data_IF_792463687290
#
_entry.id   IF_792463687290
#
_cell.length_a   1.000
_cell.length_b   1.000
_cell.length_c   1.000
_cell.angle_alpha   90.00
_cell.angle_beta   90.00
_cell.angle_gamma   90.00
#
_symmetry.space_group_name_H-M   'P 1'
#
loop_
_entity.id
_entity.type
_entity.pdbx_description
1 polymer ?
#
# COMPACT_ATOMS: atom_id res chain seq x y z
N UNK A 1 -11.16 2.21 -1.67
CA UNK A 1 -11.88 1.84 0.35
C UNK A 1 -10.54 2.67 1.56
N UNK A 2 -11.22 3.16 2.11
CA UNK A 2 -11.30 4.24 3.27
C UNK A 2 -11.37 3.61 4.15
N UNK A 3 -10.68 3.79 5.16
CA UNK A 3 -10.92 3.11 6.53
C UNK A 3 -11.19 4.38 7.57
N UNK A 4 -12.41 4.32 8.13
CA UNK A 4 -12.51 5.47 9.47
C UNK A 4 -12.43 4.80 10.52
N UNK A 5 -11.46 5.40 11.73
CA UNK A 5 -11.78 4.58 12.91
C UNK A 5 -12.51 6.15 13.99
N UNK A 6 -13.54 5.47 14.36
CA UNK A 6 -14.35 6.44 15.58
C UNK A 6 -14.47 5.33 17.19
N UNK A 7 -14.00 5.58 18.37
CA UNK A 7 -14.54 4.87 19.13
C UNK A 7 -14.18 3.12 19.07
N UNK A 8 -13.17 3.05 19.09
CA UNK A 8 -13.02 1.37 18.96
C UNK A 8 -13.48 0.85 17.61
N UNK A 9 -14.56 1.21 16.71
CA UNK A 9 -15.33 1.25 15.80
C UNK A 9 -14.68 1.33 14.44
N UNK A 10 -14.30 0.12 13.43
CA UNK A 10 -13.81 0.37 12.03
C UNK A 10 -14.27 0.32 11.14
N UNK A 11 -15.02 1.37 10.55
CA UNK A 11 -15.95 1.23 9.58
C UNK A 11 -14.91 1.35 8.51
N UNK A 12 -15.32 0.57 7.12
CA UNK A 12 -14.65 0.66 5.51
C UNK A 12 -15.39 1.11 4.61
N UNK A 13 -15.58 1.87 4.38
CA UNK A 13 -16.40 3.00 3.34
C UNK A 13 -15.61 2.93 1.78
N UNK A 14 -16.32 3.61 1.01
CA UNK A 14 -15.75 4.12 0.13
C UNK A 14 -15.63 2.57 -1.14
N UNK A 15 -16.65 2.09 -1.17
CA UNK A 15 -16.67 0.85 -2.22
C UNK A 15 -17.29 0.92 -3.05
N UNK A 16 -17.61 2.42 -4.07
CA UNK A 16 -17.82 2.65 -5.31
C UNK A 16 -17.43 1.55 -6.31
N UNK A 17 -15.82 1.68 -6.01
CA UNK A 17 -14.54 1.47 -7.14
C UNK A 17 -13.94 0.25 -6.32
N UNK A 18 -14.76 -0.62 -5.73
CA UNK A 18 -13.58 -1.76 -5.29
C UNK A 18 -14.34 -3.03 -6.35
N UNK A 19 -13.05 -3.43 -6.64
CA UNK A 19 -12.99 -4.52 -7.65
C UNK A 19 -12.32 -5.69 -6.98
N UNK A 20 -12.38 -6.86 -7.60
CA UNK A 20 -11.84 -8.60 -8.30
C UNK A 20 -10.63 -8.20 -8.14
N UNK A 21 -9.82 -8.20 -7.29
CA UNK A 21 -8.31 -8.48 -7.31
C UNK A 21 -7.21 -9.35 -6.80
N UNK A 22 -6.02 -9.39 -6.88
CA UNK A 22 -4.57 -10.15 -6.12
C UNK A 22 -4.79 -9.30 -4.24
N UNK A 23 -5.27 -9.77 -3.74
CA UNK A 23 -4.95 -9.84 -2.10
C UNK A 23 -3.51 -8.98 -2.12
N UNK A 24 -2.59 -9.64 -2.80
CA UNK A 24 -1.13 -8.58 -2.71
C UNK A 24 -0.79 -7.66 -2.60
N UNK A 25 -1.62 -7.24 -4.21
CA UNK A 25 -1.68 -5.69 -4.75
C UNK A 25 -2.15 -4.64 -3.36
N UNK A 26 -3.36 -4.77 -2.70
CA UNK A 26 -3.87 -4.50 -1.91
C UNK A 26 -2.96 -3.59 -0.52
N UNK A 27 -2.25 -5.06 -0.15
CA UNK A 27 -1.18 -4.95 0.66
C UNK A 27 0.06 -4.31 0.72
N UNK A 28 0.58 -4.48 -1.03
CA UNK A 28 1.77 -3.73 -0.62
C UNK A 28 1.35 -2.09 -1.18
N UNK A 29 -0.16 -1.54 -1.51
CA UNK A 29 -0.83 -0.79 -1.74
C UNK A 29 -0.50 0.05 -0.29
N UNK A 30 -1.10 -0.73 0.32
CA UNK A 30 -1.23 -0.10 2.05
C UNK A 30 0.36 0.25 2.58
N UNK A 31 1.16 -0.95 2.65
CA UNK A 31 2.55 -0.60 2.81
C UNK A 31 3.11 0.43 2.02
N UNK A 32 3.19 1.00 0.94
CA UNK A 32 3.81 2.18 0.15
C UNK A 32 3.04 3.71 0.99
N UNK A 33 1.29 3.88 0.87
CA UNK A 33 0.87 4.66 1.97
C UNK A 33 1.26 4.70 3.46
N UNK A 34 1.82 3.98 4.09
CA UNK A 34 2.23 3.72 5.44
C UNK A 34 3.70 4.42 5.23
N UNK A 35 4.38 3.92 4.00
CA UNK A 35 5.90 4.29 3.59
C UNK A 35 6.54 5.55 3.41
N UNK A 36 5.11 6.17 3.24
CA UNK A 36 4.83 7.62 3.40
C UNK A 36 5.08 8.74 4.46
N UNK A 37 4.57 8.26 5.26
CA UNK A 37 4.63 8.75 6.86
C UNK A 37 5.22 8.42 7.98
N UNK A 38 5.73 6.65 7.79
CA UNK A 38 6.88 6.36 8.62
C UNK A 38 7.33 4.42 8.10
N UNK A 39 8.16 4.74 7.88
CA UNK A 39 8.68 3.13 6.99
C UNK A 39 8.69 2.07 8.70
N UNK A 40 8.82 2.47 9.44
CA UNK A 40 8.96 1.84 10.68
C UNK A 40 7.27 0.98 10.99
N UNK A 41 6.53 1.69 10.75
CA UNK A 41 4.79 1.52 10.75
C UNK A 41 4.59 0.67 9.28
N UNK A 42 5.05 1.04 8.36
CA UNK A 42 5.14 0.17 6.79
C UNK A 42 5.26 -1.23 7.04
N UNK A 43 6.40 -1.24 8.01
CA UNK A 43 7.53 -2.67 8.24
C UNK A 43 6.63 -3.30 9.25
N UNK A 44 6.25 -2.77 10.04
CA UNK A 44 5.36 -3.30 11.06
C UNK A 44 3.97 -4.25 10.53
N UNK A 45 3.34 -3.14 9.51
CA UNK A 45 2.18 -3.58 9.18
C UNK A 45 2.39 -4.85 8.51
N UNK A 46 3.43 -4.58 7.51
CA UNK A 46 4.06 -5.70 6.40
C UNK A 46 4.43 -7.17 7.37
N UNK A 47 4.78 -7.25 8.41
CA UNK A 47 5.67 -8.28 8.84
C UNK A 47 4.08 -8.97 9.50
N UNK A 48 3.21 -8.03 10.82
CA UNK A 48 1.86 -8.73 10.94
C UNK A 48 1.51 -9.43 9.79
N UNK A 49 0.90 -8.24 8.82
CA UNK A 49 -0.18 -8.93 8.03
C UNK A 49 1.01 -10.68 7.05
N UNK A 50 2.01 -10.56 6.71
CA UNK A 50 2.92 -12.16 6.06
C UNK A 50 2.83 -13.02 7.83
N UNK A 51 3.17 -12.46 9.17
CA UNK A 51 2.90 -13.79 9.60
C UNK A 51 1.89 -14.38 9.99
N UNK A 52 0.49 -13.47 10.22
CA UNK A 52 -1.07 -14.19 10.23
C UNK A 52 -1.08 -15.06 9.14
N UNK A 53 -1.22 -14.57 7.56
CA UNK A 53 -1.36 -14.92 6.22
C UNK A 53 -0.01 -16.30 5.55
N UNK A 54 0.85 -16.16 5.95
CA UNK A 54 1.93 -17.01 5.79
C UNK A 54 2.30 -16.60 3.89
N UNK A 55 1.49 -16.02 3.64
CA UNK A 55 2.04 -14.52 2.42
C UNK A 55 3.68 -14.22 2.67
N UNK A 56 4.73 -14.50 1.82
CA UNK A 56 5.79 -14.07 1.75
C UNK A 56 6.16 -12.85 1.27
N UNK A 57 7.17 -11.73 2.16
CA UNK A 57 7.37 -10.10 1.62
C UNK A 57 7.52 -10.67 -0.19
N UNK A 58 8.21 -10.80 -0.47
CA UNK A 58 8.49 -10.95 -1.65
C UNK A 58 7.30 -11.56 -2.67
N UNK A 59 6.61 -12.09 -2.80
CA UNK A 59 5.08 -12.23 -3.14
C UNK A 59 4.24 -10.75 -3.34
N UNK A 60 4.34 -10.02 -2.05
CA UNK A 60 3.79 -8.69 -2.11
C UNK A 60 4.27 -7.71 -2.56
N UNK A 61 5.63 -7.98 -2.66
CA UNK A 61 6.68 -6.99 -3.38
C UNK A 61 6.87 -7.43 -4.92
N UNK A 62 6.36 -8.43 -5.27
CA UNK A 62 6.25 -8.23 -6.84
C UNK A 62 5.37 -7.20 -7.37
N UNK A 63 4.19 -6.79 -6.58
CA UNK A 63 3.05 -6.55 -6.95
C UNK A 63 3.82 -4.72 -7.00
N UNK A 64 4.87 -4.35 -6.47
CA UNK A 64 5.19 -3.04 -6.36
C UNK A 64 5.76 -2.31 -7.68
N UNK A 65 5.98 -2.84 -9.01
CA UNK A 65 5.87 -1.32 -10.44
C UNK A 65 4.82 -1.55 -10.24
N UNK A 66 3.73 -2.09 -10.53
CA UNK A 66 2.22 -1.89 -11.07
C UNK A 66 1.74 -1.11 -10.09
N UNK A 67 1.62 -1.32 -8.69
CA UNK A 67 0.68 0.01 -7.82
C UNK A 67 1.99 1.38 -7.50
N UNK A 68 3.01 1.27 -7.81
CA UNK A 68 4.27 2.41 -8.10
C UNK A 68 3.52 3.50 -8.81
N UNK A 69 3.47 2.45 -10.15
CA UNK A 69 2.77 3.15 -12.02
C UNK A 69 1.48 4.00 -11.44
N UNK A 70 0.70 3.04 -11.19
CA UNK A 70 -1.01 3.70 -10.86
C UNK A 70 -0.55 4.72 -9.53
N UNK A 71 0.18 4.53 -8.37
CA UNK A 71 0.10 5.67 -7.33
C UNK A 71 0.50 7.22 -8.36
N UNK A 72 1.78 6.80 -8.95
CA UNK A 72 2.11 8.08 -10.13
C UNK A 72 0.80 8.64 -10.46
N UNK A 73 0.36 8.00 -11.26
CA UNK A 73 -1.26 8.31 -11.95
C UNK A 73 -2.14 9.13 -11.36
N UNK A 74 -1.79 9.06 -9.94
CA UNK A 74 -3.41 9.72 -9.15
C UNK A 74 -2.45 11.28 -9.23
N UNK A 75 -3.18 12.33 -8.38
CA UNK A 75 -2.92 13.47 -7.98
C UNK A 75 -2.11 13.14 -6.57
N UNK A 76 -0.47 13.43 -7.06
CA UNK A 76 -0.23 13.29 -5.79
C UNK A 76 0.78 14.42 -5.36
N UNK A 77 1.36 14.71 -4.28
CA UNK A 77 2.12 15.80 -3.82
C UNK A 77 3.16 16.09 -4.45
N UNK A 78 3.96 17.04 -4.73
CA UNK A 78 5.28 17.28 -5.40
C UNK A 78 6.29 16.29 -4.62
N UNK A 79 6.46 16.23 -3.06
CA UNK A 79 7.13 15.58 -2.51
C UNK A 79 6.90 13.92 -2.64
N UNK A 80 5.54 13.41 -2.75
CA UNK A 80 5.58 12.46 -3.02
C UNK A 80 6.20 11.82 -4.76
N UNK A 81 5.86 12.55 -5.27
CA UNK A 81 6.43 12.56 -6.92
C UNK A 81 7.84 11.70 -6.87
N UNK A 82 9.22 13.18 -5.99
CA UNK A 82 9.93 12.49 -5.94
C UNK A 82 10.23 11.11 -5.29
N UNK A 83 9.18 10.78 -4.23
CA UNK A 83 9.30 9.50 -3.25
C UNK A 83 8.91 8.39 -4.82
N UNK A 84 8.37 8.55 -5.18
CA UNK A 84 7.85 7.37 -5.83
C UNK A 84 8.25 7.67 -7.47
N UNK A 85 9.12 8.56 -7.99
CA UNK A 85 10.27 8.41 -8.59
C UNK A 85 11.37 7.70 -8.30
N UNK A 86 11.52 7.71 -7.68
CA UNK A 86 12.76 7.14 -6.76
C UNK A 86 12.94 5.58 -6.48
N UNK A 87 10.98 5.23 -5.82
CA UNK A 87 10.80 3.84 -5.88
C UNK A 87 10.74 3.57 -7.17
N UNK A 88 10.27 3.74 -8.34
CA UNK A 88 9.98 3.36 -9.54
C UNK A 88 11.24 2.80 -9.95
N UNK A 89 12.83 3.31 -10.07
CA UNK A 89 13.87 2.89 -10.42
C UNK A 89 14.25 1.92 -9.72
N UNK A 90 14.06 1.99 -8.34
CA UNK A 90 14.47 0.46 -7.50
C UNK A 90 13.83 -0.45 -8.04
N UNK A 91 12.37 -0.09 -8.21
CA UNK A 91 11.73 -2.20 -8.39
C UNK A 91 11.29 -2.45 -9.80
N UNK A 92 12.27 -1.51 -10.57
CA UNK A 92 11.87 -1.61 -12.09
C UNK A 92 13.55 -2.10 -12.53
#
# INVERSE_FOLDING_TARGET
MEILSKEEKVKVIDWVDASSGDIRADVFRTYLLYSQSSVELAEMYLHIYCSRTGISRDEVFQWAPIIIAARFSEKVSPQNEVYLKRLLNQYL
#
